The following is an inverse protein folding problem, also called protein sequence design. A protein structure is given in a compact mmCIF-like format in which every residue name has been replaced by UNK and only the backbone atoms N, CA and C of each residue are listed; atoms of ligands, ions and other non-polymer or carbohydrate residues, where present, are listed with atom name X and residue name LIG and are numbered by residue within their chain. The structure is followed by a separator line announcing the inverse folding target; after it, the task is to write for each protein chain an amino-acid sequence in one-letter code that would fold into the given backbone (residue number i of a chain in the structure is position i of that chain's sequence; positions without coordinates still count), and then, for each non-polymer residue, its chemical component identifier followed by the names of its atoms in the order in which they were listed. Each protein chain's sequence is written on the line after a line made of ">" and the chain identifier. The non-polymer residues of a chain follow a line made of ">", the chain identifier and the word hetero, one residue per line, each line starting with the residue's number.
data_IF_592182778016
#
_entry.id   IF_592182778016
#
_cell.length_a   1.000
_cell.length_b   1.000
_cell.length_c   1.000
_cell.angle_alpha   90.00
_cell.angle_beta   90.00
_cell.angle_gamma   90.00
#
_symmetry.space_group_name_H-M   'P 1'
#
loop_
_entity.id
_entity.type
_entity.pdbx_description
1 polymer ?
#
# COMPACT_ATOMS: atom_id res chain seq x y z
N UNK A 1 -24.83 6.20 0.07
CA UNK A 1 -24.61 7.97 0.15
C UNK A 1 -24.54 8.96 -0.88
N UNK A 2 -25.07 9.67 -1.10
CA UNK A 2 -24.83 10.88 -2.20
C UNK A 2 -23.32 11.31 -2.52
N UNK A 3 -22.55 10.46 -4.01
CA UNK A 3 -21.32 10.60 -4.21
C UNK A 3 -20.52 11.82 -4.13
N UNK A 4 -19.60 12.59 -3.40
CA UNK A 4 -19.57 13.95 -2.99
C UNK A 4 -18.31 14.43 -4.21
N UNK A 5 -18.09 15.82 -3.85
CA UNK A 5 -17.42 16.01 -4.96
C UNK A 5 -15.86 15.76 -5.55
N UNK A 6 -15.49 15.12 -4.11
CA UNK A 6 -14.32 14.38 -4.53
C UNK A 6 -14.67 13.20 -5.31
N UNK A 7 -15.42 12.18 -5.27
CA UNK A 7 -16.08 11.21 -6.40
C UNK A 7 -15.69 12.02 -7.95
N UNK A 8 -17.04 12.92 -7.97
CA UNK A 8 -16.91 13.12 -9.71
C UNK A 8 -15.41 13.82 -10.09
N UNK A 9 -14.78 14.27 -9.51
CA UNK A 9 -13.34 14.80 -9.79
C UNK A 9 -12.13 13.89 -10.03
N UNK A 10 -12.37 12.45 -9.37
CA UNK A 10 -11.76 11.57 -9.65
C UNK A 10 -12.23 10.41 -10.89
N UNK A 11 -14.00 10.54 -10.76
CA UNK A 11 -14.29 9.70 -11.85
C UNK A 11 -13.67 11.27 -13.31
N UNK A 12 -14.27 12.40 -13.32
CA UNK A 12 -13.58 13.75 -14.70
C UNK A 12 -12.08 12.55 -14.62
N UNK A 13 -10.98 13.13 -14.27
CA UNK A 13 -9.80 12.26 -14.14
C UNK A 13 -9.84 11.31 -14.83
N UNK A 14 -10.43 10.17 -14.50
CA UNK A 14 -9.89 8.71 -14.66
C UNK A 14 -10.70 8.72 -16.27
N UNK A 15 -11.85 9.45 -16.76
CA UNK A 15 -12.30 9.64 -18.38
C UNK A 15 -11.59 10.20 -18.88
N UNK A 16 -10.86 11.51 -18.32
CA UNK A 16 -10.17 12.06 -19.11
C UNK A 16 -8.38 11.53 -19.81
N UNK A 17 -8.06 10.62 -18.31
CA UNK A 17 -6.52 10.42 -18.39
C UNK A 17 -6.55 9.00 -18.65
N UNK A 18 -7.59 8.28 -18.19
CA UNK A 18 -7.19 7.34 -18.29
C UNK A 18 -8.14 6.41 -19.26
N UNK A 19 -9.62 6.51 -19.80
CA UNK A 19 -10.43 6.04 -20.62
C UNK A 19 -10.27 6.70 -22.11
N UNK A 20 -9.61 8.19 -21.61
CA UNK A 20 -9.64 8.87 -23.03
C UNK A 20 -8.26 9.09 -23.70
N UNK A 21 -6.99 8.72 -22.89
CA UNK A 21 -5.76 7.82 -23.56
C UNK A 21 -5.66 6.95 -23.80
N UNK A 22 -6.64 5.69 -23.35
CA UNK A 22 -6.61 4.37 -24.00
C UNK A 22 -7.38 4.62 -25.19
N UNK A 23 -8.64 5.30 -25.34
CA UNK A 23 -9.11 5.60 -26.99
C UNK A 23 -8.49 6.12 -27.77
N UNK A 24 -7.61 7.20 -27.47
CA UNK A 24 -6.65 7.87 -28.56
C UNK A 24 -5.68 7.19 -28.52
N UNK A 25 -4.78 6.00 -28.15
CA UNK A 25 -4.33 5.04 -28.45
C UNK A 25 -4.81 4.03 -29.24
N UNK A 26 -5.97 3.39 -29.64
CA UNK A 26 -6.80 2.42 -29.52
C UNK A 26 -6.71 1.31 -29.07
N UNK A 27 -6.51 1.70 -27.61
CA UNK A 27 -6.17 0.79 -26.80
C UNK A 27 -5.40 -0.19 -26.41
N UNK A 28 -3.85 0.16 -26.85
CA UNK A 28 -2.75 -0.03 -26.88
C UNK A 28 -2.00 0.22 -25.70
N UNK A 29 -2.15 1.06 -25.41
CA UNK A 29 -1.87 1.75 -23.94
C UNK A 29 -2.55 0.77 -22.70
N UNK A 30 -3.40 0.57 -22.89
CA UNK A 30 -4.15 -0.10 -22.00
C UNK A 30 -3.95 -1.60 -21.91
N UNK A 31 -3.94 -2.16 -23.07
CA UNK A 31 -3.62 -3.40 -23.51
C UNK A 31 -2.14 -3.65 -22.53
N UNK A 32 -0.89 -2.67 -23.25
CA UNK A 32 0.09 -3.06 -22.73
C UNK A 32 0.30 -3.08 -21.45
N UNK A 33 -0.25 -2.03 -20.84
CA UNK A 33 -0.54 -2.09 -19.06
C UNK A 33 -0.43 -3.54 -18.65
N UNK A 34 -2.19 -3.96 -19.08
CA UNK A 34 -2.44 -4.97 -18.63
C UNK A 34 -1.76 -6.53 -18.81
N UNK A 35 -0.89 -6.02 -19.73
CA UNK A 35 0.24 -7.55 -20.28
C UNK A 35 1.53 -7.04 -19.46
N UNK A 36 1.98 -6.07 -18.58
CA UNK A 36 3.04 -6.16 -17.40
C UNK A 36 2.99 -7.11 -16.22
N UNK A 37 3.55 -8.12 -16.42
CA UNK A 37 3.97 -8.72 -15.45
C UNK A 37 3.52 -7.68 -13.63
N UNK A 38 3.06 -8.20 -12.84
CA UNK A 38 3.33 -7.69 -11.51
C UNK A 38 4.62 -8.63 -10.86
N UNK A 39 5.60 -7.57 -10.56
CA UNK A 39 6.94 -8.19 -10.32
C UNK A 39 6.57 -8.99 -8.88
N UNK A 40 7.04 -9.86 -8.17
CA UNK A 40 7.35 -10.44 -7.00
C UNK A 40 8.58 -9.86 -6.39
N UNK A 41 8.77 -9.14 -5.75
CA UNK A 41 10.03 -8.26 -5.20
C UNK A 41 10.40 -8.76 -4.15
N UNK A 42 11.80 -9.99 -3.40
CA UNK A 42 12.36 -9.73 -2.44
C UNK A 42 13.26 -8.81 -2.26
N UNK A 43 13.06 -8.39 -0.52
CA UNK A 43 13.74 -7.34 -0.50
C UNK A 43 13.98 -7.58 1.18
N UNK A 44 15.30 -7.17 1.57
CA UNK A 44 16.46 -7.70 3.01
C UNK A 44 16.33 -6.16 2.89
N UNK A 45 15.40 -5.74 4.10
CA UNK A 45 15.31 -3.98 4.99
C UNK A 45 15.81 -4.14 5.85
N UNK A 46 17.05 -3.57 6.32
CA UNK A 46 17.85 -3.77 8.19
C UNK A 46 17.60 -2.36 8.68
N UNK A 47 16.58 -2.13 9.54
CA UNK A 47 16.04 -1.36 10.43
C UNK A 47 16.54 -1.64 12.05
N UNK A 48 17.30 -0.67 12.20
CA UNK A 48 18.06 -0.63 13.74
C UNK A 48 17.28 -0.71 14.65
N UNK A 49 16.36 -0.12 14.70
CA UNK A 49 15.09 0.33 15.72
C UNK A 49 14.20 -0.90 15.93
N UNK A 50 14.26 -2.26 15.13
CA UNK A 50 13.37 -3.27 14.94
C UNK A 50 13.87 -4.20 16.25
N UNK A 51 12.46 -4.90 16.53
CA UNK A 51 12.49 -5.47 17.99
C UNK A 51 13.37 -7.01 17.99
N UNK A 52 14.27 -7.23 18.50
CA UNK A 52 15.40 -8.42 18.16
C UNK A 52 14.66 -9.96 17.93
N UNK A 53 13.28 -9.64 19.04
CA UNK A 53 12.14 -10.96 18.56
C UNK A 53 11.82 -11.55 17.19
N UNK A 54 12.29 -10.10 16.70
CA UNK A 54 11.49 -10.26 15.23
C UNK A 54 12.39 -10.02 14.27
N UNK A 55 13.26 -10.80 14.74
CA UNK A 55 15.00 -10.74 13.22
C UNK A 55 14.25 -11.81 12.09
N UNK A 56 14.83 -11.13 11.26
CA UNK A 56 13.57 -11.80 10.13
C UNK A 56 12.37 -11.70 9.57
N UNK A 57 11.50 -11.46 10.20
CA UNK A 57 10.07 -11.20 9.89
C UNK A 57 9.91 -11.13 8.40
N UNK A 58 9.40 -11.76 8.07
CA UNK A 58 8.58 -11.88 6.45
C UNK A 58 7.38 -11.10 6.25
N UNK A 59 7.01 -9.99 5.60
CA UNK A 59 6.14 -9.11 5.51
C UNK A 59 5.50 -8.98 4.39
N UNK A 60 4.52 -9.44 3.79
CA UNK A 60 4.30 -9.56 2.27
C UNK A 60 3.30 -8.02 2.32
N UNK A 61 4.51 -6.84 2.11
CA UNK A 61 3.90 -5.46 1.61
C UNK A 61 2.85 -5.42 0.47
N UNK A 62 1.43 -5.12 0.26
CA UNK A 62 0.54 -4.85 -1.06
C UNK A 62 0.55 -3.05 -0.53
N UNK A 63 -0.23 -2.85 -2.38
CA UNK A 63 -0.04 -1.62 -2.25
C UNK A 63 -0.93 -1.22 -3.74
N UNK A 64 -1.56 -0.36 -3.62
CA UNK A 64 -2.34 0.72 -4.85
C UNK A 64 -2.64 -0.44 -5.84
N UNK A 65 -3.59 -1.43 -5.68
CA UNK A 65 -4.12 -2.39 -6.94
C UNK A 65 -5.18 -1.50 -7.70
N UNK A 66 -5.77 -0.18 -7.44
CA UNK A 66 -6.85 0.13 -8.04
C UNK A 66 -7.61 -0.65 -8.94
N UNK A 67 -8.30 -1.35 -8.33
CA UNK A 67 -8.99 -2.49 -8.82
C UNK A 67 -10.21 -1.44 -9.52
N UNK A 68 -10.14 -1.66 -11.20
CA UNK A 68 -10.77 -1.18 -11.70
C UNK A 68 -10.02 -1.42 -13.39
N UNK A 69 -10.48 -0.37 -14.82
CA UNK A 69 -10.27 -0.86 -15.77
C UNK A 69 -8.97 -1.13 -16.23
N UNK A 70 -8.10 -0.67 -15.32
CA UNK A 70 -6.41 -0.93 -15.40
C UNK A 70 -6.32 -2.29 -14.82
N UNK A 71 -7.03 -2.81 -13.73
CA UNK A 71 -6.31 -3.63 -12.95
C UNK A 71 -7.58 -4.94 -12.99
N UNK A 72 -7.89 -5.95 -13.41
CA UNK A 72 -8.98 -6.78 -12.98
C UNK A 72 -8.78 -7.73 -11.63
N UNK A 73 -10.08 -7.59 -11.31
CA UNK A 73 -9.55 -8.53 -10.03
C UNK A 73 -8.57 -9.33 -10.08
N UNK A 74 -8.84 -10.67 -10.95
CA UNK A 74 -8.12 -11.84 -11.19
C UNK A 74 -6.77 -11.73 -11.62
N UNK A 75 -6.36 -10.34 -12.20
CA UNK A 75 -4.74 -10.01 -11.79
C UNK A 75 -4.33 -9.86 -10.60
N UNK A 76 -5.19 -9.18 -9.71
CA UNK A 76 -4.91 -8.74 -8.61
C UNK A 76 -4.68 -10.31 -7.63
N UNK A 77 -5.79 -10.89 -7.63
CA UNK A 77 -5.78 -12.12 -6.91
C UNK A 77 -4.73 -13.14 -7.16
N UNK A 78 -3.91 -13.10 -8.34
CA UNK A 78 -2.95 -14.00 -8.84
C UNK A 78 -1.87 -12.98 -8.49
N UNK A 79 -1.63 -11.79 -7.99
CA UNK A 79 -0.55 -11.23 -7.50
C UNK A 79 -0.36 -11.59 -6.03
N UNK A 80 -1.35 -11.71 -5.39
CA UNK A 80 -1.86 -12.44 -3.74
C UNK A 80 -1.20 -13.29 -3.95
N UNK A 81 -2.21 -14.60 -4.57
CA UNK A 81 -1.75 -16.00 -4.56
C UNK A 81 -0.19 -16.22 -4.41
N UNK A 82 0.50 -15.47 -5.43
CA UNK A 82 2.06 -15.60 -5.59
C UNK A 82 3.05 -14.82 -4.49
N UNK A 83 2.50 -14.21 -3.87
CA UNK A 83 2.98 -13.83 -2.54
C UNK A 83 2.63 -14.82 -1.81
N UNK A 84 1.89 -15.14 -1.62
CA UNK A 84 1.29 -16.07 -0.56
C UNK A 84 1.76 -17.30 -0.32
N UNK A 85 2.53 -17.81 -1.86
CA UNK A 85 3.01 -19.09 -1.62
C UNK A 85 4.89 -18.78 -1.31
N UNK A 86 5.35 -17.42 -1.09
CA UNK A 86 6.29 -17.12 -0.41
C UNK A 86 6.23 -17.06 1.59
N UNK A 87 5.16 -17.90 1.73
CA UNK A 87 4.70 -17.84 3.41
C UNK A 87 5.09 -16.75 3.73
N UNK A 88 4.71 -15.47 3.93
CA UNK A 88 5.20 -14.55 4.61
C UNK A 88 4.24 -14.44 5.85
N UNK A 89 5.26 -14.03 7.18
CA UNK A 89 4.48 -13.77 8.31
C UNK A 89 3.28 -12.79 9.31
N UNK A 90 3.27 -11.83 8.04
CA UNK A 90 2.54 -10.93 7.84
C UNK A 90 2.16 -10.53 6.57
N UNK A 91 0.74 -9.85 6.53
CA UNK A 91 -0.10 -9.15 5.40
C UNK A 91 -0.09 -7.71 5.63
N UNK A 92 0.39 -7.20 4.85
CA UNK A 92 0.13 -5.29 4.98
C UNK A 92 0.01 -4.94 3.66
N UNK A 93 -1.33 -4.44 3.64
CA UNK A 93 -1.55 -3.57 3.04
C UNK A 93 -2.13 -2.24 2.62
N UNK A 94 -1.16 -1.16 2.25
CA UNK A 94 -1.14 0.15 2.38
C UNK A 94 -2.29 1.05 1.64
N UNK A 95 -3.28 0.43 1.46
CA UNK A 95 -4.49 0.98 0.72
C UNK A 95 -4.15 0.81 -0.82
N UNK A 96 -5.50 1.70 -1.34
CA UNK A 96 -5.80 1.83 -2.71
C UNK A 96 -6.24 0.70 -3.34
N UNK A 97 -6.77 0.17 -2.75
CA UNK A 97 -7.51 -1.37 -3.03
C UNK A 97 -8.33 -0.73 -4.46
N UNK A 98 -9.11 0.00 -4.36
CA UNK A 98 -10.06 0.59 -5.68
C UNK A 98 -9.58 1.41 -6.01
N UNK A 99 -10.08 1.80 -7.43
CA UNK A 99 -9.97 2.92 -7.90
C UNK A 99 -10.83 4.00 -8.41
N UNK A 100 -12.24 3.52 -8.20
CA UNK A 100 -13.33 4.60 -7.62
C UNK A 100 -14.41 4.14 -6.79
N UNK A 101 -14.97 2.79 -7.42
CA UNK A 101 -15.96 2.05 -6.92
C UNK A 101 -15.39 0.49 -6.09
N UNK A 102 -16.25 0.56 -4.67
CA UNK A 102 -16.02 -0.86 -4.05
C UNK A 102 -16.76 -2.56 -4.88
N UNK A 103 -17.52 -2.30 -5.67
CA UNK A 103 -17.77 -3.10 -6.46
C UNK A 103 -16.92 -3.62 -7.07
N UNK A 104 -17.17 -5.18 -6.60
CA UNK A 104 -16.08 -6.30 -7.42
C UNK A 104 -14.75 -6.80 -6.58
N UNK A 105 -14.64 -5.81 -5.37
CA UNK A 105 -13.53 -6.08 -4.78
C UNK A 105 -13.68 -7.10 -4.01
N UNK A 106 -14.25 -7.65 -3.64
CA UNK A 106 -14.47 -8.99 -2.86
C UNK A 106 -13.26 -10.00 -2.94
N UNK A 107 -13.29 -10.50 -4.19
CA UNK A 107 -12.47 -11.20 -4.41
C UNK A 107 -10.92 -11.02 -3.90
N UNK A 108 -10.48 -10.03 -4.42
CA UNK A 108 -9.01 -9.43 -3.69
C UNK A 108 -9.02 -9.64 -2.40
N UNK A 109 -10.11 -9.03 -1.20
CA UNK A 109 -10.30 -8.90 0.03
C UNK A 109 -9.95 -10.68 1.00
N UNK A 110 -11.16 -11.15 -0.02
CA UNK A 110 -10.79 -12.93 0.04
C UNK A 110 -9.79 -13.51 -0.09
N UNK A 111 -9.01 -12.81 -1.05
CA UNK A 111 -7.26 -13.96 -1.47
C UNK A 111 -6.37 -13.39 -0.63
N UNK A 112 -6.51 -11.98 -0.03
CA UNK A 112 -5.75 -11.45 1.09
C UNK A 112 -6.11 -12.09 2.28
N UNK A 113 -7.01 -12.21 2.65
CA UNK A 113 -7.58 -12.97 3.93
C UNK A 113 -7.11 -14.47 3.91
N UNK A 114 -7.11 -14.83 2.92
CA UNK A 114 -7.24 -16.42 2.97
C UNK A 114 -5.37 -16.35 3.09
N UNK A 115 -4.33 -15.65 3.01
CA UNK A 115 -3.10 -15.87 3.07
C UNK A 115 -2.52 -16.28 4.62
N UNK A 116 -2.01 -17.50 4.47
CA UNK A 116 -2.14 -17.83 6.07
C UNK A 116 0.01 -16.82 6.26
N UNK A 117 -0.79 -16.19 7.01
CA UNK A 117 0.10 -14.87 8.06
C UNK A 117 -0.47 -15.48 9.30
N UNK A 118 0.82 -15.59 10.46
CA UNK A 118 0.53 -15.52 11.96
C UNK A 118 0.64 -14.66 12.62
N UNK A 119 1.43 -13.33 11.88
CA UNK A 119 1.11 -12.20 12.96
C UNK A 119 -0.26 -11.46 12.19
N UNK A 120 -0.99 -12.00 11.59
CA UNK A 120 -1.93 -11.56 10.69
C UNK A 120 -2.11 -10.66 9.21
N UNK A 121 -2.75 -9.94 9.45
CA UNK A 121 -3.30 -9.24 7.94
C UNK A 121 -3.79 -7.73 7.92
N UNK A 122 -3.21 -7.09 7.44
CA UNK A 122 -4.05 -5.60 8.16
C UNK A 122 -4.01 -4.70 6.97
N UNK A 123 -4.74 -3.89 6.71
CA UNK A 123 -5.05 -2.93 6.08
C UNK A 123 -5.23 -1.54 6.40
N UNK A 124 -4.32 -0.72 5.56
CA UNK A 124 -4.77 0.96 6.12
C UNK A 124 -5.68 1.31 4.39
N UNK A 125 -6.37 2.03 4.67
CA UNK A 125 -7.23 2.99 3.52
C UNK A 125 -6.43 4.21 2.60
N UNK A 126 -6.13 4.01 1.81
CA UNK A 126 -5.53 5.18 0.72
C UNK A 126 -6.94 5.95 0.29
N UNK A 127 -6.57 7.43 -0.43
CA UNK A 127 -7.16 8.28 -1.27
C UNK A 127 -8.22 7.44 -2.01
N UNK A 128 -7.67 6.86 -2.87
CA UNK A 128 -9.38 6.20 -3.90
C UNK A 128 -10.24 5.24 -2.84
N UNK A 129 -9.68 4.88 -1.50
CA UNK A 129 -10.52 3.86 -1.30
C UNK A 129 -11.47 4.65 -0.47
N UNK A 130 -11.36 6.00 -0.08
CA UNK A 130 -12.09 7.35 0.12
C UNK A 130 -13.02 8.08 -0.72
N UNK A 131 -12.87 7.25 -1.87
CA UNK A 131 -13.82 8.68 -2.90
C UNK A 131 -15.48 7.84 -3.05
N UNK A 132 -15.99 6.83 -3.01
CA UNK A 132 -17.47 6.06 -2.46
C UNK A 132 -17.48 5.67 -1.14
N UNK A 133 -17.34 4.53 -1.06
CA UNK A 133 -17.87 3.64 0.53
C UNK A 133 -16.74 3.29 1.51
N UNK A 134 -15.94 3.96 2.47
CA UNK A 134 -14.64 3.31 2.98
C UNK A 134 -15.26 3.12 4.29
N UNK A 135 -16.46 2.95 4.33
CA UNK A 135 -17.06 2.26 5.75
C UNK A 135 -17.52 0.21 5.21
N UNK A 136 -17.90 0.81 4.23
CA UNK A 136 -18.27 -0.62 3.32
C UNK A 136 -17.16 -1.56 2.92
N UNK A 137 -15.95 -1.30 2.60
CA UNK A 137 -14.72 -1.27 2.09
C UNK A 137 -14.03 -2.04 3.86
N UNK A 138 -14.28 -1.42 4.65
CA UNK A 138 -14.15 -1.72 6.26
C UNK A 138 -14.73 -2.68 6.39
N UNK A 139 -15.94 -3.36 6.72
CA UNK A 139 -16.67 -4.26 6.68
C UNK A 139 -16.12 -5.26 5.68
N UNK A 140 -16.47 -5.26 4.27
CA UNK A 140 -15.93 -6.38 3.69
C UNK A 140 -13.97 -6.88 3.98
N UNK A 141 -13.46 -5.97 4.40
CA UNK A 141 -12.16 -6.44 4.91
C UNK A 141 -12.32 -7.24 6.18
N UNK A 142 -13.28 -6.73 6.79
CA UNK A 142 -13.31 -7.56 8.29
C UNK A 142 -13.78 -8.66 8.14
N UNK A 143 -14.86 -8.97 7.34
CA UNK A 143 -15.57 -10.34 6.98
C UNK A 143 -14.35 -11.15 6.81
N UNK A 144 -13.56 -10.92 5.85
CA UNK A 144 -12.67 -11.95 5.39
C UNK A 144 -11.32 -11.53 6.23
N UNK A 145 -11.31 -10.99 7.38
CA UNK A 145 -10.20 -11.25 8.20
C UNK A 145 -9.13 -10.39 8.10
N UNK A 146 -9.05 -9.54 7.43
CA UNK A 146 -8.32 -8.07 7.36
C UNK A 146 -8.57 -7.41 8.90
N UNK A 147 -7.81 -7.29 9.13
CA UNK A 147 -7.52 -5.95 10.32
C UNK A 147 -7.41 -4.73 10.30
N UNK A 148 -8.42 -3.58 10.30
CA UNK A 148 -8.00 -2.28 9.94
C UNK A 148 -7.48 -1.43 10.91
N UNK A 149 -6.57 -1.07 11.03
CA UNK A 149 -5.94 -0.25 12.44
C UNK A 149 -6.14 1.27 12.25
N UNK A 150 -7.24 1.64 12.17
CA UNK A 150 -7.78 2.91 11.98
C UNK A 150 -7.29 3.73 12.91
N UNK A 151 -6.28 4.58 13.77
CA UNK A 151 -5.83 5.38 14.59
C UNK A 151 -5.76 4.28 15.17
N UNK A 152 -5.33 3.67 15.31
CA UNK A 152 -5.01 2.41 16.37
C UNK A 152 -4.06 1.47 16.63
N UNK A 153 -3.43 1.26 17.88
CA UNK A 153 -2.10 -0.18 17.93
C UNK A 153 -2.76 -1.52 18.02
N UNK A 154 -2.43 -2.60 17.24
CA UNK A 154 -3.06 -3.69 17.52
C UNK A 154 -2.47 -4.78 17.83
N UNK A 155 -2.03 -5.53 18.29
CA UNK A 155 -1.16 -6.65 19.11
C UNK A 155 -1.36 -7.64 17.65
N UNK A 156 -0.39 -8.37 17.33
CA UNK A 156 -0.38 -9.27 16.26
C UNK A 156 1.09 -10.42 16.47
N UNK A 157 0.75 -11.66 16.40
CA UNK A 157 1.37 -12.78 16.10
C UNK A 157 1.10 -13.51 17.95
N UNK A 158 2.28 -13.68 18.94
CA UNK A 158 2.38 -14.11 19.97
C UNK A 158 1.55 -13.70 21.04
N UNK A 159 0.51 -14.15 22.00
CA UNK A 159 0.55 -12.67 23.01
C UNK A 159 1.33 -12.60 24.33
N UNK A 160 2.26 -13.49 24.35
CA UNK A 160 3.60 -12.67 25.40
C UNK A 160 4.49 -12.28 25.43
N UNK A 161 4.64 -12.06 23.26
CA UNK A 161 5.45 -10.99 22.84
C UNK A 161 5.18 -10.61 21.56
N UNK A 162 4.01 -9.65 21.59
CA UNK A 162 3.16 -9.22 20.37
C UNK A 162 3.91 -8.29 19.75
N UNK A 163 3.84 -8.20 18.46
CA UNK A 163 4.41 -7.46 17.41
C UNK A 163 3.26 -5.98 17.41
N UNK A 164 3.61 -5.27 17.34
CA UNK A 164 2.46 -3.50 17.89
C UNK A 164 2.39 -3.37 16.54
N UNK A 165 1.93 -3.44 15.57
CA UNK A 165 0.96 -2.86 14.48
C UNK A 165 0.10 -1.84 14.44
N UNK A 166 0.59 -0.61 14.21
CA UNK A 166 -0.07 0.67 14.12
C UNK A 166 -0.45 1.22 12.74
N UNK A 167 -1.69 1.89 12.48
CA UNK A 167 -2.32 2.11 11.23
C UNK A 167 -2.88 3.85 11.54
N UNK A 168 -2.62 4.68 10.44
CA UNK A 168 -3.19 5.84 10.29
C UNK A 168 -3.82 5.88 9.00
N UNK A 169 -4.92 6.36 9.06
CA UNK A 169 -6.16 6.57 7.87
C UNK A 169 -5.23 7.75 7.04
N UNK A 170 -5.72 7.74 6.07
CA UNK A 170 -5.32 8.52 4.84
C UNK A 170 -5.62 10.08 5.35
N UNK A 171 -4.72 11.12 4.98
CA UNK A 171 -4.19 12.60 5.41
C UNK A 171 -3.59 13.05 4.11
N UNK A 172 -4.18 14.40 3.49
CA UNK A 172 -4.32 15.36 2.60
C UNK A 172 -2.80 16.38 3.39
N UNK A 173 -2.44 16.57 4.10
CA UNK A 173 -1.72 17.41 4.77
C UNK A 173 -0.72 16.83 5.34
N UNK A 174 0.80 17.15 5.32
CA UNK A 174 1.62 16.98 6.45
C UNK A 174 0.98 16.95 7.70
N UNK A 175 0.11 17.95 7.96
CA UNK A 175 -0.08 18.39 9.22
C UNK A 175 -1.27 17.79 10.09
N UNK A 176 -2.12 16.96 9.05
CA UNK A 176 -3.12 16.03 9.34
C UNK A 176 -2.22 14.59 9.58
N UNK A 177 -1.28 14.06 8.66
CA UNK A 177 -0.65 13.00 8.49
C UNK A 177 -0.06 13.22 10.17
N UNK A 178 1.21 14.39 10.65
CA UNK A 178 1.37 14.58 11.88
C UNK A 178 0.79 14.30 13.02
N UNK A 179 -0.54 15.31 13.24
CA UNK A 179 -1.49 14.72 14.16
C UNK A 179 -2.04 13.08 14.13
N UNK A 180 -2.47 12.62 13.09
CA UNK A 180 -2.52 11.18 13.06
C UNK A 180 -1.75 10.35 13.77
N UNK A 181 -0.53 10.51 13.38
CA UNK A 181 0.42 9.80 14.07
C UNK A 181 0.90 10.09 15.57
N UNK A 182 0.62 11.16 15.99
CA UNK A 182 1.05 12.05 17.00
C UNK A 182 -0.11 11.32 18.22
N UNK A 183 -1.08 10.93 17.84
CA UNK A 183 -2.33 10.58 18.63
C UNK A 183 -2.45 8.86 18.82
N UNK A 184 -1.57 8.17 18.46
CA UNK A 184 -1.57 7.09 18.58
C UNK A 184 -1.16 6.69 19.98
N UNK A 185 -2.25 5.73 20.46
CA UNK A 185 -2.52 5.22 21.70
C UNK A 185 -1.12 4.92 21.94
N UNK A 186 -0.05 4.01 21.51
CA UNK A 186 1.13 3.55 21.64
C UNK A 186 2.49 3.67 20.66
N UNK A 187 3.45 3.81 20.68
CA UNK A 187 4.54 3.46 19.94
C UNK A 187 4.81 2.19 19.21
N UNK A 188 3.85 1.61 18.01
CA UNK A 188 4.17 0.71 17.15
C UNK A 188 5.45 0.64 16.87
N UNK A 189 5.75 -0.99 17.01
CA UNK A 189 7.17 -1.45 16.07
C UNK A 189 6.90 -1.15 14.61
N UNK A 190 5.77 -1.38 13.88
CA UNK A 190 5.41 -1.05 12.61
C UNK A 190 4.12 -0.09 12.34
N UNK A 191 3.74 0.79 11.40
CA UNK A 191 3.15 1.44 11.01
C UNK A 191 3.05 1.57 10.09
N UNK A 192 1.44 1.06 9.39
CA UNK A 192 0.81 1.11 8.33
C UNK A 192 0.07 2.77 7.80
N UNK A 193 0.72 3.35 7.10
CA UNK A 193 0.05 4.75 6.27
C UNK A 193 0.55 5.11 4.97
N UNK A 194 -1.40 4.93 4.08
CA UNK A 194 -0.75 5.03 2.70
C UNK A 194 -0.04 6.29 2.17
N UNK A 195 0.06 7.63 2.83
CA UNK A 195 1.11 8.11 2.28
C UNK A 195 2.40 8.30 2.92
N UNK A 196 3.61 8.44 2.49
CA UNK A 196 4.90 8.52 2.67
C UNK A 196 4.94 9.84 3.68
N UNK A 197 4.84 10.75 3.43
CA UNK A 197 4.97 11.71 4.22
C UNK A 197 4.18 11.45 6.13
N UNK A 198 3.61 10.55 6.02
CA UNK A 198 3.79 10.23 7.70
C UNK A 198 4.81 9.95 7.99
N UNK A 199 6.07 9.18 7.26
CA UNK A 199 7.38 8.75 8.06
C UNK A 199 8.02 9.82 8.36
N UNK A 200 7.61 11.24 8.85
CA UNK A 200 7.92 12.66 9.10
C UNK A 200 7.94 12.29 10.67
N UNK A 201 6.64 11.98 10.94
CA UNK A 201 6.11 12.08 12.26
C UNK A 201 6.54 11.02 12.93
N UNK A 202 6.37 9.55 12.20
CA UNK A 202 6.42 8.22 12.60
C UNK A 202 8.17 8.15 13.12
N UNK A 203 9.33 8.76 12.26
CA UNK A 203 10.42 9.19 12.67
C UNK A 203 10.84 9.68 13.81
N UNK A 204 9.98 10.63 14.21
CA UNK A 204 9.76 11.89 15.31
C UNK A 204 9.33 11.26 16.38
N UNK A 205 8.53 10.15 16.59
CA UNK A 205 8.15 9.25 17.35
C UNK A 205 9.14 8.03 17.29
N UNK A 206 9.89 7.34 17.10
CA UNK A 206 10.76 7.01 17.17
C UNK A 206 10.39 5.50 16.93
N UNK A 207 9.32 5.10 15.83
CA UNK A 207 8.77 4.38 15.40
C UNK A 207 9.74 3.56 14.06
N UNK A 208 10.41 2.28 14.33
CA UNK A 208 10.73 1.64 13.86
C UNK A 208 10.67 1.02 12.34
N UNK A 209 9.87 1.14 11.74
CA UNK A 209 9.27 0.67 10.60
C UNK A 209 7.73 1.14 10.06
N UNK A 210 8.27 1.97 9.22
CA UNK A 210 6.21 2.28 8.63
C UNK A 210 6.47 2.00 7.17
N UNK A 211 5.35 1.27 6.65
CA UNK A 211 5.43 0.80 5.06
C UNK A 211 4.26 1.96 4.34
N UNK A 212 4.17 2.73 3.13
CA UNK A 212 3.78 3.24 2.48
C UNK A 212 3.41 2.82 1.20
N UNK A 213 2.51 3.25 0.31
CA UNK A 213 2.15 3.42 -1.40
C UNK A 213 2.06 4.51 -2.03
N UNK A 214 0.92 5.19 -2.48
CA UNK A 214 0.26 6.16 -2.91
C UNK A 214 0.68 6.59 -4.03
N UNK A 215 2.33 7.07 -4.08
CA UNK A 215 3.31 7.48 -5.11
C UNK A 215 3.49 6.62 -6.46
N UNK A 216 3.00 5.39 -6.53
CA UNK A 216 3.31 4.57 -8.13
C UNK A 216 5.15 4.72 -8.46
N UNK A 217 5.49 5.48 -7.57
CA UNK A 217 6.61 5.72 -8.13
C UNK A 217 7.26 6.61 -9.12
N UNK A 218 5.77 7.35 -9.29
CA UNK A 218 5.51 8.53 -10.36
C UNK A 218 5.06 7.66 -11.90
N UNK A 219 4.91 6.13 -11.69
CA UNK A 219 4.86 5.42 -13.06
C UNK A 219 6.18 5.66 -14.05
N UNK A 220 6.84 6.77 -14.16
CA UNK A 220 7.73 6.41 -14.92
C UNK A 220 9.27 6.70 -14.40
N UNK A 221 9.85 6.07 -14.11
CA UNK A 221 11.56 5.93 -13.35
C UNK A 221 12.31 6.35 -14.61
N UNK A 222 13.86 6.74 -14.18
CA UNK A 222 14.95 6.22 -15.46
C UNK A 222 15.41 4.77 -14.96
N UNK A 223 15.94 4.34 -15.93
CA UNK A 223 16.48 2.89 -15.83
C UNK A 223 17.46 2.99 -14.85
N UNK A 224 17.07 1.52 -13.94
CA UNK A 224 17.93 1.37 -12.46
C UNK A 224 18.23 2.16 -11.47
N UNK A 225 16.98 3.26 -11.69
CA UNK A 225 16.86 4.39 -10.72
C UNK A 225 15.67 4.80 -10.38
N UNK A 226 15.15 3.77 -9.46
CA UNK A 226 13.37 3.81 -9.06
C UNK A 226 13.03 5.34 -8.03
N UNK A 227 14.01 5.78 -7.64
CA UNK A 227 13.99 7.16 -6.72
C UNK A 227 14.38 8.47 -7.82
N UNK A 228 15.10 8.13 -8.67
CA UNK A 228 14.47 9.27 -9.93
C UNK A 228 13.73 9.29 -10.87
N UNK A 229 12.26 9.58 -10.82
CA UNK A 229 11.31 9.33 -11.55
C UNK A 229 10.35 10.70 -11.23
N UNK A 230 9.08 10.44 -11.83
CA UNK A 230 8.42 11.65 -12.56
C UNK A 230 7.33 12.15 -11.27
N UNK A 231 7.85 11.47 -10.02
CA UNK A 231 6.82 11.73 -8.53
C UNK A 231 7.54 13.15 -7.85
N UNK A 232 7.02 14.29 -9.08
CA UNK A 232 7.65 15.64 -8.70
C UNK A 232 7.43 16.24 -7.45
N UNK A 233 5.33 15.57 -6.55
CA UNK A 233 5.38 16.00 -5.28
C UNK A 233 6.01 15.14 -4.20
N UNK A 234 6.45 14.36 -4.61
CA UNK A 234 6.54 13.11 -3.42
C UNK A 234 8.24 13.29 -3.47
N UNK A 235 8.79 13.59 -2.61
CA UNK A 235 10.32 12.79 -1.96
C UNK A 235 10.66 11.70 -1.91
N UNK A 236 9.64 11.32 -1.26
CA UNK A 236 9.76 9.85 -0.45
C UNK A 236 8.63 8.90 -1.70
N UNK A 237 9.35 8.39 -2.91
CA UNK A 237 8.39 8.16 -4.11
C UNK A 237 8.57 6.44 -3.96
N UNK A 238 9.76 5.96 -3.64
CA UNK A 238 9.72 4.48 -4.26
C UNK A 238 11.09 3.79 -3.15
N UNK A 239 10.69 2.78 -2.77
CA UNK A 239 11.77 1.88 -2.04
C UNK A 239 12.22 2.26 -0.60
N UNK A 240 13.55 2.22 -0.23
CA UNK A 240 13.82 2.48 1.01
C UNK A 240 14.53 3.54 1.35
N UNK A 241 14.05 4.13 2.48
CA UNK A 241 14.50 5.68 3.42
C UNK A 241 14.78 5.28 4.85
N UNK A 242 15.84 6.04 5.41
CA UNK A 242 16.23 6.07 6.60
C UNK A 242 16.31 7.62 7.42
N UNK A 243 16.08 7.28 8.34
CA UNK A 243 16.20 8.59 9.13
C UNK A 243 16.33 8.07 10.91
N UNK A 244 17.66 8.36 11.14
CA UNK A 244 18.10 7.49 12.51
C UNK A 244 18.05 6.18 12.51
N UNK A 245 17.28 5.53 13.43
CA UNK A 245 16.91 4.02 13.42
C UNK A 245 15.48 3.90 13.00
N UNK A 246 15.00 4.50 12.31
CA UNK A 246 13.74 4.23 11.23
C UNK A 246 14.03 4.16 10.41
N UNK A 247 13.12 3.33 9.56
CA UNK A 247 12.65 3.01 8.27
C UNK A 247 11.72 3.37 7.55
N UNK A 248 11.66 3.46 6.75
CA UNK A 248 10.11 3.68 5.56
C UNK A 248 10.86 2.93 4.43
N UNK A 249 9.59 2.29 3.74
CA UNK A 249 9.68 1.21 2.62
C UNK A 249 8.05 1.97 1.97
N UNK A 250 8.64 2.66 1.04
CA UNK A 250 7.32 2.42 -0.37
C UNK A 250 7.52 1.72 -1.47
N UNK A 251 6.33 1.04 -1.17
CA UNK A 251 5.59 0.14 -2.42
C UNK A 251 5.22 0.79 -3.41
N UNK A 252 5.36 0.92 -4.75
CA UNK A 252 5.08 1.78 -5.89
C UNK A 252 4.12 1.09 -6.80
N UNK A 253 3.17 0.05 -6.19
CA UNK A 253 1.92 -0.14 -6.26
C UNK A 253 1.80 -1.20 -7.32
N UNK A 254 0.59 -2.27 -7.27
CA UNK A 254 0.21 -3.33 -8.22
C UNK A 254 -0.60 -2.51 -9.41
N UNK A 255 -1.39 -1.61 -9.26
CA UNK A 255 -2.10 -1.51 -10.27
C UNK A 255 -1.46 0.22 -10.35
N UNK A 256 -2.28 0.93 -11.22
CA UNK A 256 -1.89 2.23 -11.77
C UNK A 256 -3.24 3.28 -12.15
N UNK A 257 -3.13 4.36 -11.62
CA UNK A 257 -4.39 5.42 -12.11
C UNK A 257 -3.88 5.97 -13.70
N UNK A 258 -2.96 5.43 -14.54
CA UNK A 258 -2.48 6.23 -15.68
C UNK A 258 -2.04 4.70 -16.61
N UNK A 259 -2.37 4.50 -17.67
CA UNK A 259 -2.00 3.01 -18.41
C UNK A 259 -0.96 3.25 -18.66
N UNK A 260 0.23 3.81 -18.46
CA UNK A 260 1.91 3.99 -18.35
C UNK A 260 2.43 4.00 -17.44
N UNK A 261 3.31 2.64 -17.09
CA UNK A 261 4.50 2.35 -16.24
C UNK A 261 5.74 2.41 -17.45
N UNK A 262 6.96 2.71 -17.27
CA UNK A 262 8.18 2.91 -17.90
C UNK A 262 9.40 2.88 -16.59
N UNK A 263 10.08 2.01 -16.89
CA UNK A 263 10.96 1.38 -15.60
C UNK A 263 10.83 1.55 -14.46
N UNK A 264 9.66 1.39 -13.85
CA UNK A 264 8.66 1.74 -12.68
C UNK A 264 7.69 0.53 -12.81
N UNK A 265 7.86 -1.08 -13.11
CA UNK A 265 7.25 -2.10 -12.85
C UNK A 265 6.02 -2.05 -11.76
N UNK A 266 4.63 -2.19 -11.82
CA UNK A 266 3.88 -2.42 -10.83
C UNK A 266 4.71 -4.03 -10.38
N UNK A 267 4.36 -4.00 -8.67
CA UNK A 267 4.99 -5.04 -8.00
C UNK A 267 4.48 -5.12 -6.94
N UNK A 268 4.71 -6.22 -6.10
CA UNK A 268 4.16 -6.87 -5.06
C UNK A 268 5.51 -7.62 -3.75
N UNK A 269 5.93 -6.75 -2.49
CA UNK A 269 7.14 -6.72 -1.97
C UNK A 269 6.95 -8.01 -0.85
N UNK A 270 8.00 -8.94 -0.87
CA UNK A 270 7.86 -9.45 0.70
C UNK A 270 9.44 -8.69 0.85
N UNK A 271 9.29 -8.07 1.90
CA UNK A 271 10.28 -7.49 2.68
C UNK A 271 10.81 -8.72 4.35
N UNK A 272 12.08 -9.13 4.45
CA UNK A 272 12.33 -9.72 4.67
C UNK A 272 13.37 -8.88 5.75
N UNK A 273 12.51 -8.41 7.29
CA UNK A 273 13.28 -7.39 8.12
C UNK A 273 14.28 -7.87 9.14
N UNK A 274 15.52 -7.23 8.90
CA UNK A 274 16.41 -7.92 9.71
C UNK A 274 16.87 -6.21 10.43
N UNK A 275 17.03 -6.68 12.11
CA UNK A 275 17.68 -5.59 13.09
C UNK A 275 19.21 -5.01 12.18
N UNK A 276 19.18 -3.96 12.19
CA UNK A 276 20.72 -3.76 11.98
C UNK A 276 21.30 -2.36 12.24
#
# INVERSE_FOLDING_TARGET
>A
MPRGTGYLRARIRHLVVTRAADRLTLGILGRRHRAQEIALREVELRVPGWPASRDGLRIAHLSDFHLGDLMPVGRAVEAVERIARRRPDLVACTGDVVDLDVDGCEPLLEAMGAVQAPFGRFLVLGNHDHLHDAAELVAMAEVHGLRVPHGQVMRAGDAADPLLVGGVDWGRTVRELDRAVDVLPAVPDLLLAHNPKAFHAAARRGIPLTLSGHTHGGQVAFPGRPRANLSFAHRLSAGHYRRRDCALFVNVGAGAWFPLRLHCAPEVVLLTVRRG
#
